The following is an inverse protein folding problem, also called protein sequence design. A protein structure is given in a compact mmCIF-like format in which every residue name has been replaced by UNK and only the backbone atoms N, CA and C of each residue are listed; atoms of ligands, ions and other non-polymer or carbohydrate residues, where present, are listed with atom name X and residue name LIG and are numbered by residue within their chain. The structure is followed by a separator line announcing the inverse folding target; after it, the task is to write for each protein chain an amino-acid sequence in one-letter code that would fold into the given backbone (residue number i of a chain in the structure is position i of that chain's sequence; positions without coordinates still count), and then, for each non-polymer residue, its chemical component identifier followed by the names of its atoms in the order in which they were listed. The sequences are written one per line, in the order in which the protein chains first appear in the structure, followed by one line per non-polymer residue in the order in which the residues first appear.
data_IF_871476029097
#
_entry.id   IF_871476029097
#
_cell.length_a   1.000
_cell.length_b   1.000
_cell.length_c   1.000
_cell.angle_alpha   90.00
_cell.angle_beta   90.00
_cell.angle_gamma   90.00
#
_symmetry.space_group_name_H-M   'P 1'
#
loop_
_entity.id
_entity.type
_entity.pdbx_description
1 polymer ?
#
# COMPACT_ATOMS: atom_id res chain seq x y z
N UNK A 1 -9.54 23.60 -3.28
CA UNK A 1 -8.18 23.89 -4.37
C UNK A 1 -7.13 22.79 -4.38
N UNK A 2 -7.57 21.64 -4.04
CA UNK A 2 -6.89 20.45 -4.45
C UNK A 2 -7.41 19.54 -5.97
N UNK A 3 -8.06 20.06 -6.88
CA UNK A 3 -8.21 19.33 -7.88
C UNK A 3 -7.55 19.28 -9.14
N UNK A 4 -6.72 20.25 -9.37
CA UNK A 4 -5.58 20.13 -10.17
C UNK A 4 -4.07 20.15 -9.69
N UNK A 5 -3.91 19.40 -8.77
CA UNK A 5 -2.53 18.96 -8.47
C UNK A 5 -2.59 17.75 -7.95
N UNK A 6 -3.64 16.42 -7.76
CA UNK A 6 -3.32 15.21 -7.63
C UNK A 6 -2.31 14.37 -8.83
N UNK A 7 -1.71 13.91 -8.62
CA UNK A 7 -1.06 12.32 -9.66
C UNK A 7 -2.11 11.96 -10.23
N UNK A 8 -1.97 10.91 -11.09
CA UNK A 8 -2.80 10.46 -11.76
C UNK A 8 -3.08 9.30 -11.15
N UNK A 9 -4.54 9.11 -10.82
CA UNK A 9 -4.72 7.61 -9.92
C UNK A 9 -5.14 8.13 -8.65
N UNK A 10 -5.60 9.31 -8.54
CA UNK A 10 -5.74 10.04 -7.02
C UNK A 10 -7.27 10.75 -7.02
N UNK A 11 -8.48 10.36 -6.25
CA UNK A 11 -9.32 10.93 -6.06
C UNK A 11 -9.62 11.98 -4.30
N UNK A 12 -10.47 12.54 -4.16
CA UNK A 12 -10.90 13.14 -2.99
C UNK A 12 -12.17 13.48 -2.74
N UNK A 13 -13.23 12.87 -1.76
CA UNK A 13 -14.32 13.12 -1.69
C UNK A 13 -14.29 13.62 0.20
N UNK A 14 -15.17 14.73 1.04
CA UNK A 14 -15.33 15.50 1.89
C UNK A 14 -14.62 15.80 2.54
N UNK A 15 -14.75 17.08 3.56
CA UNK A 15 -13.57 18.12 4.12
C UNK A 15 -12.94 17.19 5.31
N UNK A 16 -13.13 16.47 5.93
CA UNK A 16 -12.91 15.75 6.98
C UNK A 16 -12.35 14.09 7.18
N UNK A 17 -12.66 13.96 6.16
CA UNK A 17 -12.25 12.05 5.59
C UNK A 17 -11.83 11.96 4.20
N UNK A 18 -10.66 12.28 3.70
CA UNK A 18 -9.94 11.96 2.38
C UNK A 18 -9.86 10.64 2.11
N UNK A 19 -10.88 9.89 1.57
CA UNK A 19 -10.48 8.28 1.19
C UNK A 19 -9.89 8.42 0.03
N UNK A 20 -8.65 7.53 -0.29
CA UNK A 20 -7.49 7.56 -0.97
C UNK A 20 -7.54 6.35 -1.86
N UNK A 21 -7.34 6.18 -2.91
CA UNK A 21 -7.19 4.89 -3.88
C UNK A 21 -5.81 4.87 -4.63
N UNK A 22 -5.01 3.93 -4.22
CA UNK A 22 -3.69 3.68 -4.75
C UNK A 22 -3.11 2.49 -5.62
N UNK A 23 -2.72 2.51 -6.61
CA UNK A 23 -2.58 1.68 -7.49
C UNK A 23 -1.24 1.22 -6.54
N UNK A 24 -0.84 -0.31 -6.88
CA UNK A 24 0.48 -1.04 -6.41
C UNK A 24 1.47 -0.76 -7.04
N UNK A 25 2.79 -0.08 -6.76
CA UNK A 25 3.97 -0.05 -7.52
C UNK A 25 4.03 -0.85 -8.32
N UNK A 26 4.79 -1.18 -9.75
CA UNK A 26 5.56 -2.00 -10.31
C UNK A 26 6.71 -2.49 -10.18
N UNK A 27 7.24 -3.83 -10.13
CA UNK A 27 8.18 -4.26 -9.26
C UNK A 27 7.67 -4.69 -7.71
N UNK A 28 6.71 -4.44 -7.23
CA UNK A 28 6.65 -5.08 -5.75
C UNK A 28 5.38 -6.07 -5.88
N UNK A 29 5.41 -6.82 -4.96
CA UNK A 29 4.36 -7.76 -4.45
C UNK A 29 2.85 -7.28 -4.37
N UNK A 30 2.97 -5.70 -4.66
CA UNK A 30 1.46 -4.95 -4.71
C UNK A 30 0.67 -5.13 -6.03
N UNK A 31 1.88 -5.32 -7.40
CA UNK A 31 1.75 -5.24 -8.77
C UNK A 31 0.70 -5.30 -9.06
N UNK A 32 -0.54 -4.46 -9.52
CA UNK A 32 -1.85 -4.40 -10.54
C UNK A 32 -2.78 -4.58 -9.62
N UNK A 33 -2.68 -4.61 -7.90
CA UNK A 33 -3.45 -4.89 -7.13
C UNK A 33 -3.97 -3.05 -6.53
N UNK A 34 -5.38 -3.43 -6.05
CA UNK A 34 -5.37 -1.34 -5.25
C UNK A 34 -5.56 -1.63 -3.68
N UNK A 35 -4.87 -0.72 -2.95
CA UNK A 35 -5.55 0.05 -1.88
C UNK A 35 -5.97 1.14 -1.10
N UNK A 36 -7.00 1.01 -0.70
CA UNK A 36 -7.50 1.72 -0.36
C UNK A 36 -7.44 1.96 0.83
N UNK A 37 -7.57 3.69 1.30
CA UNK A 37 -6.67 4.61 2.82
C UNK A 37 -7.93 5.35 2.88
N UNK A 38 -8.43 5.31 4.52
CA UNK A 38 -9.11 6.64 4.99
C UNK A 38 -8.22 7.30 5.87
N UNK A 39 -8.24 8.99 5.23
CA UNK A 39 -7.31 9.52 6.06
C UNK A 39 -8.33 10.49 6.67
N UNK A 40 -8.49 10.52 7.80
CA UNK A 40 -8.84 11.72 8.71
C UNK A 40 -7.85 12.46 9.65
N UNK A 41 -8.61 14.07 8.93
CA UNK A 41 -8.38 15.31 9.78
C UNK A 41 -8.72 15.37 11.47
N UNK A 42 -7.67 15.19 11.79
CA UNK A 42 -7.76 15.75 13.79
C UNK A 42 -7.53 16.81 13.85
N UNK A 43 -8.56 18.31 13.92
CA UNK A 43 -8.06 19.82 14.28
C UNK A 43 -7.23 19.37 15.40
N UNK A 44 -7.58 18.28 16.53
CA UNK A 44 -7.03 18.48 17.59
C UNK A 44 -5.94 17.24 18.31
N UNK A 45 -4.68 17.11 17.17
CA UNK A 45 -4.03 15.89 17.14
C UNK A 45 -4.17 14.59 16.09
N UNK A 46 -3.20 14.78 15.11
CA UNK A 46 -2.95 13.25 13.80
C UNK A 46 -2.72 12.52 14.93
N UNK A 47 -2.96 11.94 16.12
CA UNK A 47 -2.80 10.53 16.56
C UNK A 47 -3.57 10.28 17.36
N UNK A 48 -3.99 9.07 16.67
CA UNK A 48 -4.17 7.18 17.64
C UNK A 48 -4.08 6.06 16.98
N UNK A 49 -3.20 5.65 16.86
CA UNK A 49 -2.81 4.41 16.57
C UNK A 49 -3.60 2.98 16.21
N UNK A 50 -3.82 2.89 15.34
CA UNK A 50 -4.69 2.18 14.05
C UNK A 50 -4.57 0.58 14.42
N UNK A 51 -5.99 0.09 14.79
CA UNK A 51 -6.45 -1.31 15.48
C UNK A 51 -6.38 -2.37 14.11
N UNK A 52 -6.47 -3.77 14.25
CA UNK A 52 -6.34 -4.77 13.57
C UNK A 52 -7.22 -4.93 12.25
N UNK A 53 -7.40 -3.92 11.91
CA UNK A 53 -8.64 -3.52 10.35
C UNK A 53 -8.31 -3.36 9.56
N UNK A 54 -6.73 -3.17 8.73
CA UNK A 54 -6.23 -2.68 7.43
C UNK A 54 -5.76 -1.19 7.60
N UNK A 55 -5.02 -0.98 8.60
CA UNK A 55 -4.62 0.48 8.67
C UNK A 55 -3.09 0.70 8.88
N UNK A 56 -3.23 2.01 8.46
CA UNK A 56 -1.23 1.93 7.42
C UNK A 56 -0.22 2.78 8.74
N UNK A 57 0.55 2.42 8.54
CA UNK A 57 1.67 3.01 9.50
C UNK A 57 2.47 3.31 9.05
N UNK A 58 2.76 4.80 8.41
CA UNK A 58 3.50 5.93 8.13
C UNK A 58 3.66 7.06 9.29
N UNK A 59 5.75 6.68 9.45
CA UNK A 59 6.27 7.76 10.06
C UNK A 59 5.67 8.96 10.46
N UNK A 60 5.41 9.25 9.07
CA UNK A 60 4.67 10.78 8.67
C UNK A 60 3.41 11.09 10.26
N UNK A 61 2.89 10.14 10.02
CA UNK A 61 2.00 10.22 11.23
C UNK A 61 2.35 9.96 12.78
N UNK A 62 3.27 10.58 13.31
CA UNK A 62 4.39 10.33 14.76
C UNK A 62 4.00 8.83 15.13
N UNK A 63 3.89 7.93 14.28
CA UNK A 63 3.58 6.51 15.24
C UNK A 63 5.63 5.43 15.29
N UNK A 64 6.44 6.30 14.13
CA UNK A 64 8.02 6.12 14.19
C UNK A 64 8.98 7.18 14.70
N UNK A 65 10.17 6.78 15.92
CA UNK A 65 10.62 8.05 16.01
C UNK A 65 11.58 8.25 14.67
N UNK A 66 11.34 9.41 14.06
CA UNK A 66 11.74 10.16 12.79
C UNK A 66 12.15 11.54 13.26
N UNK A 67 13.57 11.60 12.50
CA UNK A 67 14.12 13.48 12.39
C UNK A 67 13.52 14.13 11.42
N UNK A 68 13.32 15.52 11.74
CA UNK A 68 13.04 16.44 10.64
C UNK A 68 11.57 16.44 10.42
N UNK A 69 11.75 15.82 9.10
CA UNK A 69 10.91 16.12 7.67
C UNK A 69 9.93 14.37 8.13
N UNK A 70 10.39 13.82 9.12
CA UNK A 70 9.44 12.69 9.28
C UNK A 70 8.80 12.40 10.05
N UNK A 71 8.39 13.96 10.70
CA UNK A 71 7.70 14.47 12.05
C UNK A 71 6.44 15.10 11.44
N UNK A 72 5.33 15.32 11.16
CA UNK A 72 4.20 16.15 11.13
C UNK A 72 4.27 17.46 11.27
N UNK A 73 4.82 18.32 10.45
CA UNK A 73 4.86 19.77 10.90
C UNK A 73 3.67 20.83 10.05
N UNK A 74 3.88 22.18 10.36
CA UNK A 74 2.46 23.29 9.31
C UNK A 74 2.92 23.08 8.45
N UNK A 75 4.19 22.70 7.76
CA UNK A 75 4.23 22.55 6.02
C UNK A 75 4.24 21.13 5.84
N UNK A 76 3.49 19.98 6.77
CA UNK A 76 3.36 18.94 6.09
C UNK A 76 2.17 18.98 4.84
N UNK A 77 2.34 18.21 3.74
CA UNK A 77 1.22 17.65 2.98
C UNK A 77 0.33 16.68 2.78
N UNK A 78 -0.90 16.31 2.30
CA UNK A 78 -1.17 14.72 2.49
C UNK A 78 -0.57 14.23 1.14
N UNK A 79 0.27 14.80 0.55
CA UNK A 79 0.51 14.61 -1.06
C UNK A 79 2.12 13.55 0.13
N UNK A 80 2.68 14.15 0.59
CA UNK A 80 3.68 13.89 1.68
C UNK A 80 3.32 12.38 1.92
N UNK A 81 2.14 12.41 3.20
CA UNK A 81 1.74 10.91 3.20
C UNK A 81 1.39 10.10 1.99
N UNK A 82 0.53 10.44 0.81
CA UNK A 82 0.51 9.47 -0.21
C UNK A 82 1.58 8.68 -0.33
N UNK A 83 2.61 9.83 -0.87
CA UNK A 83 3.85 9.54 -1.40
C UNK A 83 4.84 8.17 -0.68
N UNK A 84 4.78 9.01 0.68
CA UNK A 84 5.57 8.22 1.89
C UNK A 84 4.92 6.66 2.18
N UNK A 85 3.62 6.43 1.62
CA UNK A 85 2.92 5.16 1.54
C UNK A 85 3.44 4.13 0.36
N UNK A 86 3.49 5.14 -0.91
CA UNK A 86 4.25 4.26 -1.61
C UNK A 86 5.44 4.04 -1.66
N UNK A 87 6.17 4.66 -1.36
CA UNK A 87 7.52 4.99 -0.97
C UNK A 87 8.35 4.11 0.00
N UNK A 88 7.22 3.80 1.30
CA UNK A 88 7.93 3.21 2.71
C UNK A 88 7.39 1.77 2.55
N UNK A 89 5.84 1.56 2.42
CA UNK A 89 4.98 0.64 2.70
C UNK A 89 4.83 -0.34 1.40
N UNK A 90 4.40 -0.25 0.36
CA UNK A 90 4.43 -0.97 -0.65
C UNK A 90 5.93 -0.55 -2.01
N UNK A 91 6.32 -1.02 -1.39
CA UNK A 91 7.71 -1.40 -1.65
C UNK A 91 8.26 -3.32 -2.07
N UNK A 92 9.50 -3.21 -2.79
CA UNK A 92 9.71 -4.20 -3.30
C UNK A 92 10.23 -5.33 -1.78
N UNK A 93 10.38 -4.98 -1.31
CA UNK A 93 11.36 -5.92 0.20
C UNK A 93 10.18 -5.44 1.53
N UNK A 94 9.10 -5.61 1.78
CA UNK A 94 8.39 -4.95 2.88
C UNK A 94 9.31 -5.66 4.02
N UNK A 95 9.39 -7.08 4.15
CA UNK A 95 10.27 -7.62 5.09
C UNK A 95 11.22 -6.52 5.92
N UNK A 96 12.26 -5.72 4.72
CA UNK A 96 13.17 -5.05 5.47
C UNK A 96 12.77 -3.89 5.90
N UNK A 97 11.49 -3.30 6.13
CA UNK A 97 10.81 -2.35 6.61
C UNK A 97 10.39 -2.55 8.26
N UNK A 98 10.80 -3.97 8.89
CA UNK A 98 10.18 -4.45 10.46
C UNK A 98 11.70 -3.72 11.02
N UNK A 99 11.43 -3.33 11.88
CA UNK A 99 12.61 -3.09 12.94
C UNK A 99 13.33 -4.47 12.86
N UNK A 100 14.73 -3.87 13.19
CA UNK A 100 15.76 -4.71 12.55
C UNK A 100 16.26 -5.87 11.90
N UNK A 101 15.44 -6.00 10.68
CA UNK A 101 15.72 -6.80 9.51
C UNK A 101 16.75 -6.11 8.69
N UNK A 102 17.02 -4.50 8.78
CA UNK A 102 18.05 -3.80 8.16
C UNK A 102 19.71 -4.70 8.10
N UNK A 103 19.90 -5.39 9.13
CA UNK A 103 20.82 -6.12 9.48
C UNK A 103 21.44 -7.68 8.23
N UNK A 104 19.94 -7.50 7.70
CA UNK A 104 19.91 -9.50 7.49
C UNK A 104 19.32 -8.90 5.70
N UNK A 105 19.60 -7.96 4.99
CA UNK A 105 19.18 -7.30 3.85
C UNK A 105 20.24 -8.11 3.02
N UNK A 106 21.53 -8.13 2.99
CA UNK A 106 22.62 -8.55 1.97
C UNK A 106 22.90 -10.45 3.34
N UNK A 107 22.12 -10.87 4.01
CA UNK A 107 22.01 -12.46 3.96
C UNK A 107 21.64 -13.08 3.30
N UNK A 108 21.69 -14.25 2.77
CA UNK A 108 21.67 -15.51 2.05
C UNK A 108 20.07 -15.61 2.73
N UNK A 109 19.80 -15.82 3.87
CA UNK A 109 18.71 -16.23 5.00
C UNK A 109 17.66 -15.02 4.69
N UNK A 110 18.37 -13.64 5.46
CA UNK A 110 17.74 -12.31 4.75
C UNK A 110 16.72 -12.72 3.52
N UNK A 111 17.84 -12.81 2.54
CA UNK A 111 17.30 -12.83 1.11
C UNK A 111 16.08 -14.29 0.80
N UNK A 112 15.99 -14.87 0.90
CA UNK A 112 15.07 -16.33 1.25
C UNK A 112 14.04 -15.49 2.18
N UNK A 113 14.14 -15.16 3.15
CA UNK A 113 13.13 -14.58 4.28
C UNK A 113 12.03 -14.04 3.56
N UNK A 114 12.69 -12.97 3.09
CA UNK A 114 12.18 -11.33 1.74
C UNK A 114 11.40 -11.93 1.37
N UNK A 115 11.97 -12.89 0.20
CA UNK A 115 11.01 -13.77 -0.93
C UNK A 115 9.79 -14.33 0.02
N UNK A 116 9.87 -15.45 0.64
CA UNK A 116 8.67 -15.90 1.17
C UNK A 116 7.67 -15.29 2.07
N UNK A 117 8.11 -13.49 2.41
CA UNK A 117 7.10 -12.59 3.05
C UNK A 117 6.51 -12.28 1.94
N UNK A 118 7.25 -11.92 0.71
CA UNK A 118 6.40 -11.50 -0.47
C UNK A 118 5.49 -12.48 -1.46
N UNK A 119 5.43 -13.73 -1.06
CA UNK A 119 4.76 -15.01 -1.77
C UNK A 119 3.46 -14.90 -0.66
N UNK A 120 3.96 -14.70 0.79
CA UNK A 120 2.69 -14.82 1.57
C UNK A 120 1.79 -13.67 1.40
N UNK A 121 2.52 -11.83 1.29
CA UNK A 121 1.74 -10.84 0.30
C UNK A 121 0.79 -11.29 -0.34
N UNK A 122 1.39 -11.39 -1.82
CA UNK A 122 0.54 -12.08 -3.01
C UNK A 122 -0.78 -13.30 -2.24
N UNK A 123 -0.54 -14.23 -1.71
CA UNK A 123 -1.70 -15.28 -1.09
C UNK A 123 -2.76 -14.26 -0.47
N UNK A 124 -2.41 -13.22 0.26
CA UNK A 124 -3.07 -12.09 1.46
C UNK A 124 -3.79 -11.43 0.41
N UNK A 125 -2.94 -11.35 -0.68
CA UNK A 125 -4.02 -10.22 -1.78
C UNK A 125 -5.07 -10.52 -2.76
N UNK A 126 -4.80 -11.73 -3.01
CA UNK A 126 -5.98 -12.33 -4.13
C UNK A 126 -7.84 -12.50 -3.22
N UNK A 127 -7.48 -13.09 -2.25
CA UNK A 127 -8.76 -12.65 -1.44
C UNK A 127 -9.38 -11.51 -0.77
N UNK A 128 -8.29 -10.35 -0.75
CA UNK A 128 -8.75 -8.98 -0.20
C UNK A 128 -9.28 -8.36 -1.75
N UNK A 129 -8.07 -8.76 -3.03
CA UNK A 129 -8.94 -8.66 -4.22
C UNK A 129 -10.43 -8.55 -4.73
N UNK A 130 -10.88 -10.13 -4.32
CA UNK A 130 -11.95 -10.31 -4.31
C UNK A 130 -12.88 -10.24 -3.51
N UNK A 131 -12.64 -9.47 -2.66
CA UNK A 131 -13.86 -9.13 -1.54
C UNK A 131 -13.77 -7.36 -2.32
N UNK A 132 -12.85 -6.88 -3.04
CA UNK A 132 -12.97 -5.72 -3.16
C UNK A 132 -13.82 -5.22 -4.39
N UNK A 133 -13.42 -6.52 -5.29
CA UNK A 133 -14.22 -7.00 -6.66
C UNK A 133 -15.74 -7.09 -6.38
N UNK A 134 -16.24 -7.63 -5.06
CA UNK A 134 -17.34 -8.50 -4.72
C UNK A 134 -18.46 -6.94 -4.08
N UNK A 135 -17.59 -6.20 -3.20
CA UNK A 135 -18.52 -5.28 -2.78
C UNK A 135 -17.67 -4.18 -2.74
N UNK A 136 -17.41 -3.57 -3.90
CA UNK A 136 -16.49 -1.78 -4.02
C UNK A 136 -17.11 -0.81 -3.10
N UNK A 137 -16.46 0.07 -2.68
CA UNK A 137 -16.99 1.21 -2.12
C UNK A 137 -17.36 2.36 -3.24
N UNK A 138 -18.96 2.60 -3.11
CA UNK A 138 -19.59 3.65 -3.83
C UNK A 138 -18.89 4.60 -4.78
N UNK A 139 -17.56 5.29 -3.90
CA UNK A 139 -17.13 6.57 -4.05
C UNK A 139 -15.98 6.03 -5.50
N UNK A 140 -15.32 4.85 -5.26
CA UNK A 140 -14.68 4.33 -6.18
C UNK A 140 -14.74 2.90 -7.46
N UNK A 141 -15.93 2.73 -7.06
CA UNK A 141 -16.48 1.58 -7.95
C UNK A 141 -16.13 1.51 -9.34
N UNK A 142 -16.03 2.82 -10.05
CA UNK A 142 -16.27 2.61 -11.51
C UNK A 142 -14.40 2.60 -11.79
N UNK A 143 -13.86 3.52 -10.70
CA UNK A 143 -12.30 3.35 -11.00
C UNK A 143 -11.90 1.78 -10.72
N UNK A 144 -12.30 1.28 -9.30
CA UNK A 144 -11.66 -0.36 -9.29
C UNK A 144 -12.28 -1.20 -9.99
N UNK A 145 -13.26 -0.99 -10.87
CA UNK A 145 -14.09 -1.95 -12.08
C UNK A 145 -13.24 -1.64 -13.43
N UNK A 146 -12.22 -0.47 -13.62
CA UNK A 146 -11.96 0.13 -14.89
C UNK A 146 -10.44 -0.55 -14.59
N UNK A 147 -9.85 -0.25 -13.64
CA UNK A 147 -8.72 -0.76 -13.22
C UNK A 147 -8.27 -2.02 -13.48
N UNK A 148 -9.11 -2.71 -12.85
CA UNK A 148 -8.98 -4.67 -13.19
C UNK A 148 -9.75 -4.74 -14.47
N UNK A 149 -10.19 -4.36 -15.00
CA UNK A 149 -10.63 -4.41 -16.70
C UNK A 149 -9.30 -4.18 -17.60
N UNK A 150 -8.50 -3.06 -17.34
CA UNK A 150 -7.21 -3.33 -17.53
C UNK A 150 -5.96 -3.97 -17.39
N UNK A 151 -5.92 -4.28 -15.88
CA UNK A 151 -4.76 -4.90 -15.47
C UNK A 151 -5.12 -6.55 -15.01
N UNK A 152 -6.38 -6.39 -14.52
CA UNK A 152 -6.64 -8.31 -13.98
C UNK A 152 -6.17 -9.05 -14.92
N UNK A 153 -6.04 -9.35 -16.23
CA UNK A 153 -5.34 -10.46 -17.10
C UNK A 153 -3.96 -10.42 -16.47
N UNK A 154 -3.04 -9.19 -16.67
CA UNK A 154 -1.75 -9.12 -16.40
C UNK A 154 -1.30 -9.86 -15.04
N UNK A 155 -2.50 -9.33 -13.74
CA UNK A 155 -2.56 -9.68 -12.87
C UNK A 155 -2.56 -11.15 -12.59
N UNK A 156 -4.03 -11.98 -13.10
CA UNK A 156 -3.97 -13.16 -13.85
C UNK A 156 -2.84 -14.00 -14.13
N UNK A 157 -2.07 -13.88 -14.73
CA UNK A 157 -0.73 -14.16 -15.49
C UNK A 157 0.69 -14.04 -14.77
N UNK A 158 0.58 -13.08 -13.99
CA UNK A 158 1.42 -12.78 -13.17
C UNK A 158 1.07 -13.88 -12.02
N UNK A 159 0.21 -14.17 -11.44
CA UNK A 159 -0.18 -15.17 -10.17
C UNK A 159 0.41 -16.54 -10.64
N UNK A 160 -0.55 -17.07 -12.19
CA UNK A 160 -0.34 -18.24 -12.74
C UNK A 160 1.16 -18.52 -12.35
N UNK A 161 2.06 -17.66 -13.13
CA UNK A 161 3.17 -17.79 -13.46
C UNK A 161 3.83 -18.39 -12.17
N UNK A 162 3.90 -17.41 -10.90
CA UNK A 162 4.06 -17.45 -9.93
C UNK A 162 4.10 -18.99 -9.28
N UNK A 163 2.64 -19.22 -9.25
CA UNK A 163 1.80 -20.58 -9.32
C UNK A 163 2.94 -21.47 -9.66
N UNK A 164 3.23 -21.57 -11.17
CA UNK A 164 3.85 -22.61 -11.47
C UNK A 164 5.53 -22.67 -11.30
N UNK A 165 6.17 -21.78 -10.87
CA UNK A 165 7.16 -21.77 -10.85
C UNK A 165 7.43 -22.12 -9.19
N UNK A 166 6.52 -22.19 -8.54
CA UNK A 166 6.80 -22.73 -6.99
C UNK A 166 6.50 -24.23 -7.09
N UNK A 167 5.83 -24.92 -8.20
CA UNK A 167 5.21 -25.87 -8.49
C UNK A 167 6.56 -26.96 -9.00
N UNK A 168 7.71 -26.03 -9.90
CA UNK A 168 8.78 -26.56 -10.67
C UNK A 168 10.24 -26.80 -9.60
N UNK A 169 9.89 -25.70 -8.59
CA UNK A 169 10.75 -25.57 -7.64
C UNK A 169 10.78 -26.53 -5.94
N UNK A 170 9.77 -27.61 -6.29
CA UNK A 170 9.74 -28.98 -5.05
C UNK A 170 10.15 -29.51 -5.57
#
# INVERSE_FOLDING_TARGET
MLKSSLPPGVWEDRMDLLSVMIEGPEKTPYEDDIFLFDLRYCSDRLNRSLCEDGKVCVSLLGTLSGGGTETWGANSTILQVIVSIQGLILVDEPYLNEVGHEKQKDTQHGKETSRMYNERVIIKLIPATKKLLQNPPEVFDKEILNHFKKRGLKMYERIENWMEYSIDSN
#
